data_IF_091424383284
#
_entry.id   IF_091424383284
#
_cell.length_a   1.000
_cell.length_b   1.000
_cell.length_c   1.000
_cell.angle_alpha   90.00
_cell.angle_beta   90.00
_cell.angle_gamma   90.00
#
_symmetry.space_group_name_H-M   'P 1'
#
loop_
_entity.id
_entity.type
_entity.pdbx_description
1 polymer ?
#
# COMPACT_ATOMS: atom_id res chain seq x y z
N UNK A 1 6.65 -30.59 8.58
CA UNK A 1 5.07 -30.77 8.41
C UNK A 1 4.32 -29.54 9.14
N UNK A 2 5.23 -29.52 10.05
CA UNK A 2 4.56 -28.37 11.63
C UNK A 2 4.54 -27.28 10.81
N UNK A 3 5.90 -26.23 10.06
CA UNK A 3 6.26 -25.06 9.78
C UNK A 3 4.94 -25.06 8.63
N UNK A 4 4.38 -25.76 7.48
CA UNK A 4 3.28 -26.05 6.82
C UNK A 4 1.53 -26.02 7.42
N UNK A 5 1.66 -26.61 8.50
CA UNK A 5 0.69 -26.25 9.06
C UNK A 5 -0.17 -24.89 9.67
N UNK A 6 1.48 -23.86 9.89
CA UNK A 6 1.09 -22.56 10.37
C UNK A 6 0.86 -21.70 8.95
N UNK A 7 -0.01 -21.44 8.45
CA UNK A 7 -0.26 -20.97 7.49
C UNK A 7 0.81 -19.60 6.55
N UNK A 8 1.04 -19.30 5.60
CA UNK A 8 2.20 -18.44 5.76
C UNK A 8 2.35 -17.29 6.71
N UNK A 9 0.93 -16.75 6.19
CA UNK A 9 0.29 -15.23 7.52
C UNK A 9 0.34 -15.44 8.94
N UNK A 10 0.30 -17.00 9.36
CA UNK A 10 0.77 -17.09 10.65
C UNK A 10 2.14 -17.08 11.10
N UNK A 11 2.95 -16.83 10.22
CA UNK A 11 4.71 -17.31 10.06
C UNK A 11 5.37 -16.11 10.21
N UNK A 12 6.44 -15.57 11.15
CA UNK A 12 7.37 -14.49 11.15
C UNK A 12 7.62 -14.14 9.81
N UNK A 13 8.39 -15.03 9.12
CA UNK A 13 8.58 -14.95 7.88
C UNK A 13 7.44 -13.47 6.88
N UNK A 14 6.27 -14.12 7.48
CA UNK A 14 5.41 -12.93 6.67
C UNK A 14 5.29 -11.67 6.56
N UNK A 15 5.69 -11.67 7.67
CA UNK A 15 5.81 -9.88 7.96
C UNK A 15 7.82 -9.28 7.71
N UNK A 16 8.81 -9.99 7.99
CA UNK A 16 9.72 -9.58 7.56
C UNK A 16 9.63 -9.85 5.91
N UNK A 17 8.49 -10.65 5.09
CA UNK A 17 8.78 -10.33 3.14
C UNK A 17 8.35 -8.85 3.53
N UNK A 18 6.65 -8.58 4.18
CA UNK A 18 6.29 -7.36 3.60
C UNK A 18 7.40 -6.45 4.16
N UNK A 19 8.18 -5.70 5.35
CA UNK A 19 9.45 -5.36 5.44
C UNK A 19 10.62 -5.42 4.56
N UNK A 20 10.59 -6.33 3.52
CA UNK A 20 11.41 -6.28 2.29
C UNK A 20 10.68 -5.71 0.97
N UNK A 21 9.57 -4.87 1.33
CA UNK A 21 8.92 -5.13 -0.37
C UNK A 21 8.67 -6.10 -1.02
N UNK A 22 7.82 -7.36 -0.10
CA UNK A 22 7.63 -8.31 -0.73
C UNK A 22 6.07 -8.60 -0.77
N UNK A 23 5.62 -8.63 -1.66
CA UNK A 23 3.84 -8.77 -1.37
C UNK A 23 3.58 -9.91 -0.48
N UNK A 24 2.62 -10.46 0.08
CA UNK A 24 1.79 -11.87 0.29
C UNK A 24 1.96 -12.87 -0.42
N UNK A 25 1.39 -12.83 -1.72
CA UNK A 25 1.13 -14.02 -2.34
C UNK A 25 2.73 -14.48 -2.85
N UNK A 26 3.51 -13.32 -3.53
CA UNK A 26 5.19 -13.99 -3.79
C UNK A 26 5.89 -14.22 -2.85
N UNK A 27 5.33 -13.67 -1.35
CA UNK A 27 6.15 -14.37 -0.18
C UNK A 27 5.69 -16.11 0.08
N UNK A 28 4.57 -15.99 -0.04
CA UNK A 28 3.84 -17.64 0.03
C UNK A 28 4.00 -18.74 -1.15
N UNK A 29 4.58 -18.12 -2.33
CA UNK A 29 5.56 -19.13 -3.07
C UNK A 29 6.55 -18.92 -2.89
N UNK A 30 7.44 -17.74 -2.79
CA UNK A 30 8.73 -17.79 -2.08
C UNK A 30 8.69 -19.18 -0.78
N UNK A 31 8.45 -18.92 0.02
CA UNK A 31 8.39 -19.63 1.23
C UNK A 31 7.93 -21.14 1.06
N UNK A 32 6.87 -21.40 0.28
CA UNK A 32 6.71 -22.95 -0.74
C UNK A 32 8.12 -23.49 -1.01
N UNK A 33 8.37 -22.86 -2.10
CA UNK A 33 9.59 -22.93 -2.85
C UNK A 33 10.54 -23.38 -1.73
N UNK A 34 10.40 -22.80 -0.73
CA UNK A 34 11.84 -23.08 0.20
C UNK A 34 11.66 -24.06 0.69
N UNK A 35 10.37 -24.09 1.27
CA UNK A 35 9.87 -25.74 2.24
C UNK A 35 10.73 -26.94 0.91
N UNK A 36 10.10 -26.52 -0.02
CA UNK A 36 10.63 -27.80 -1.13
C UNK A 36 11.54 -28.26 -1.05
N UNK A 37 12.83 -27.00 -1.33
CA UNK A 37 14.53 -27.39 -1.21
C UNK A 37 14.55 -27.80 0.11
N UNK A 38 13.95 -27.59 1.49
CA UNK A 38 14.40 -28.13 2.17
C UNK A 38 13.85 -29.63 2.17
N UNK A 39 12.62 -30.19 2.11
CA UNK A 39 12.20 -31.71 1.78
C UNK A 39 13.27 -32.18 1.27
N UNK A 40 13.54 -31.47 -0.42
CA UNK A 40 14.82 -32.33 -0.90
C UNK A 40 15.96 -32.48 -0.88
N UNK A 41 16.18 -31.60 -0.06
CA UNK A 41 17.44 -31.51 0.80
C UNK A 41 17.63 -32.92 2.04
N UNK A 42 16.35 -33.14 2.87
CA UNK A 42 16.39 -34.00 3.88
C UNK A 42 16.58 -35.05 2.93
N UNK A 43 15.23 -35.54 1.67
CA UNK A 43 15.30 -36.75 1.21
C UNK A 43 16.65 -37.55 0.77
N UNK A 44 17.70 -36.32 0.01
CA UNK A 44 18.90 -36.35 -0.51
C UNK A 44 19.72 -36.84 0.77
N UNK A 45 19.55 -36.18 1.93
CA UNK A 45 20.37 -36.81 3.53
C UNK A 45 19.96 -38.22 3.57
N UNK A 46 18.62 -38.78 3.59
CA UNK A 46 18.08 -39.83 3.68
C UNK A 46 18.99 -40.65 2.95
N UNK A 47 18.90 -40.59 1.45
CA UNK A 47 19.67 -41.34 0.62
C UNK A 47 21.17 -41.42 1.34
N UNK A 48 21.70 -40.67 1.45
CA UNK A 48 23.01 -40.56 1.79
C UNK A 48 23.16 -41.31 2.71
N UNK A 49 22.44 -41.84 3.54
CA UNK A 49 22.66 -42.65 5.14
C UNK A 49 21.86 -43.98 4.44
N UNK A 50 21.02 -43.99 4.01
CA UNK A 50 20.51 -45.26 3.71
C UNK A 50 21.26 -46.20 2.38
N UNK A 51 21.38 -45.09 1.25
CA UNK A 51 21.62 -45.46 -0.16
C UNK A 51 20.75 -45.14 -1.40
N UNK A 52 21.22 -45.47 -2.30
CA UNK A 52 20.22 -44.82 -3.76
C UNK A 52 18.60 -45.83 -3.18
N UNK A 53 18.52 -47.02 -3.00
CA UNK A 53 17.32 -48.01 -3.30
C UNK A 53 16.94 -47.62 -1.55
N UNK A 54 16.79 -46.87 -0.74
CA UNK A 54 16.60 -46.79 0.54
C UNK A 54 14.38 -47.14 0.61
N UNK A 55 13.54 -46.70 -0.58
CA UNK A 55 12.74 -46.58 -0.31
C UNK A 55 12.26 -48.01 -0.94
N UNK A 56 12.90 -48.89 -1.66
CA UNK A 56 12.44 -49.90 -1.90
C UNK A 56 13.35 -51.68 -1.19
N UNK A 57 13.95 -51.15 -0.24
CA UNK A 57 14.75 -52.48 0.72
C UNK A 57 13.51 -52.39 2.10
N UNK A 58 13.64 -51.03 2.60
CA UNK A 58 12.91 -51.21 3.49
C UNK A 58 11.29 -50.80 3.89
N UNK A 59 10.36 -51.43 4.73
CA UNK A 59 8.84 -51.28 4.62
C UNK A 59 8.91 -49.76 4.93
N UNK A 60 9.55 -49.45 5.85
CA UNK A 60 9.74 -48.08 6.50
C UNK A 60 9.81 -46.81 5.63
N UNK A 61 11.05 -47.49 4.58
CA UNK A 61 10.99 -46.37 3.81
C UNK A 61 10.25 -46.17 2.52
N UNK A 62 9.20 -47.19 2.43
CA UNK A 62 7.88 -47.01 1.22
C UNK A 62 7.32 -46.03 1.93
N UNK A 63 6.72 -46.48 2.95
CA UNK A 63 5.64 -45.66 4.02
C UNK A 63 6.42 -43.97 4.09
N UNK A 64 8.01 -43.69 4.04
CA UNK A 64 8.42 -42.12 4.39
C UNK A 64 8.19 -41.71 2.57
N UNK A 65 8.62 -42.49 2.00
CA UNK A 65 8.86 -41.76 0.89
C UNK A 65 7.69 -41.53 -0.03
N UNK A 66 6.02 -42.29 -0.13
CA UNK A 66 4.75 -42.03 0.36
C UNK A 66 3.80 -40.64 0.69
N UNK A 67 4.84 -40.87 1.82
CA UNK A 67 4.76 -39.41 2.82
C UNK A 67 5.34 -38.12 2.19
N UNK A 68 6.48 -38.32 2.00
CA UNK A 68 7.52 -37.63 1.10
C UNK A 68 6.31 -36.96 -0.17
N UNK A 69 6.03 -37.77 -0.57
CA UNK A 69 5.43 -37.76 -2.46
C UNK A 69 3.96 -36.86 -2.04
N UNK A 70 2.94 -37.20 -0.78
CA UNK A 70 2.33 -36.62 -0.62
C UNK A 70 2.39 -35.16 -0.01
N UNK A 71 3.54 -35.06 1.22
CA UNK A 71 3.92 -33.45 1.05
C UNK A 71 4.05 -32.83 0.30
N UNK A 72 4.88 -33.18 -0.67
CA UNK A 72 5.67 -32.50 -2.37
C UNK A 72 4.02 -32.12 -2.70
N UNK A 73 3.28 -33.29 -3.15
CA UNK A 73 2.34 -32.30 -3.62
C UNK A 73 1.39 -31.16 -3.15
N UNK A 74 1.50 -31.30 -1.60
CA UNK A 74 0.56 -30.22 -0.89
C UNK A 74 1.73 -28.84 -0.80
N UNK A 75 3.10 -29.04 -1.51
CA UNK A 75 3.83 -27.66 -1.45
C UNK A 75 4.02 -27.36 -2.96
N UNK A 76 3.21 -27.49 -4.05
CA UNK A 76 3.10 -27.57 -4.91
C UNK A 76 2.61 -25.94 -5.61
N UNK A 77 3.48 -24.98 -5.50
CA UNK A 77 2.85 -23.02 -5.65
C UNK A 77 1.73 -23.14 -6.39
N UNK A 78 1.45 -24.10 -7.27
CA UNK A 78 0.70 -23.90 -8.66
C UNK A 78 -0.61 -23.35 -8.38
N UNK A 79 -1.35 -23.94 -7.40
CA UNK A 79 -2.59 -23.42 -6.83
C UNK A 79 -2.86 -21.87 -6.56
N UNK A 80 -1.72 -21.34 -6.08
CA UNK A 80 -2.07 -19.83 -5.17
C UNK A 80 -1.17 -19.28 -6.30
N UNK A 81 -0.72 -19.66 -7.59
CA UNK A 81 -0.77 -18.63 -8.44
C UNK A 81 -1.87 -18.77 -8.94
N UNK A 82 -2.51 -19.58 -9.82
CA UNK A 82 -3.88 -19.69 -10.59
C UNK A 82 -4.76 -19.20 -9.99
N UNK A 83 -4.78 -18.83 -8.63
CA UNK A 83 -5.87 -17.81 -7.62
C UNK A 83 -5.74 -16.82 -7.72
N UNK A 84 -3.94 -16.29 -7.46
CA UNK A 84 -3.48 -14.91 -7.95
C UNK A 84 -4.27 -14.71 -9.20
N UNK A 85 -3.83 -15.26 -10.32
CA UNK A 85 -4.02 -14.60 -11.87
C UNK A 85 -5.66 -14.56 -11.76
N UNK A 86 -6.53 -15.52 -11.28
CA UNK A 86 -8.26 -15.11 -11.26
C UNK A 86 -8.37 -13.75 -10.56
N UNK A 87 -7.66 -13.52 -9.28
CA UNK A 87 -8.17 -12.00 -8.38
C UNK A 87 -7.64 -11.04 -9.28
N UNK A 88 -6.16 -11.40 -10.09
CA UNK A 88 -5.35 -10.33 -10.95
C UNK A 88 -6.81 -9.73 -12.04
N UNK A 89 -6.83 -10.83 -12.91
CA UNK A 89 -8.38 -10.72 -13.86
C UNK A 89 -9.18 -10.40 -13.55
N UNK A 90 -9.89 -10.27 -11.82
CA UNK A 90 -10.84 -9.31 -11.52
C UNK A 90 -10.44 -8.43 -11.12
N UNK A 91 -9.45 -7.20 -11.21
CA UNK A 91 -9.28 -6.23 -10.74
C UNK A 91 -9.87 -5.42 -12.29
N UNK A 92 -10.40 -4.33 -11.96
CA UNK A 92 -10.80 -3.14 -13.25
C UNK A 92 -9.13 -3.00 -13.65
N UNK A 93 -9.79 -2.87 -15.05
CA UNK A 93 -8.42 -2.28 -15.54
C UNK A 93 -8.29 -0.48 -15.41
N UNK A 94 -6.92 -0.29 -15.01
CA UNK A 94 -6.77 0.80 -14.65
C UNK A 94 -7.61 1.91 -16.04
N UNK A 95 -8.13 3.02 -15.50
CA UNK A 95 -8.45 3.61 -16.36
C UNK A 95 -7.89 5.18 -16.46
N UNK A 96 -7.05 4.84 -17.71
CA UNK A 96 -6.24 6.48 -17.85
C UNK A 96 -6.96 7.85 -18.06
N UNK A 97 -8.07 7.78 -18.09
CA UNK A 97 -9.08 8.79 -18.41
C UNK A 97 -9.53 9.67 -17.65
N UNK A 98 -9.41 8.07 -15.92
CA UNK A 98 -10.07 8.32 -14.93
C UNK A 98 -9.42 10.16 -14.52
N UNK A 99 -10.20 10.46 -13.31
CA UNK A 99 -9.40 12.11 -12.87
C UNK A 99 -8.44 11.34 -11.84
N UNK A 100 -7.38 12.36 -11.58
CA UNK A 100 -6.83 12.28 -10.62
C UNK A 100 -6.95 11.97 -8.69
N UNK A 101 -8.20 13.06 -8.77
CA UNK A 101 -8.69 12.97 -7.24
C UNK A 101 -9.98 12.35 -7.50
N UNK A 102 -10.40 11.74 -5.92
CA UNK A 102 -11.21 11.20 -6.04
C UNK A 102 -12.44 11.52 -4.96
N UNK A 103 -13.86 11.91 -4.71
CA UNK A 103 -14.38 12.20 -3.71
C UNK A 103 -14.87 10.89 -2.56
N UNK A 104 -14.44 10.55 -1.69
CA UNK A 104 -15.26 9.44 -0.83
C UNK A 104 -16.26 9.84 -0.06
N UNK A 105 -17.41 9.70 0.23
CA UNK A 105 -18.07 10.10 1.08
C UNK A 105 -18.05 9.47 2.07
N UNK A 106 -18.21 9.34 3.65
CA UNK A 106 -18.18 8.74 4.31
C UNK A 106 -19.34 7.83 4.41
N UNK A 107 -19.79 7.04 5.96
CA UNK A 107 -20.65 6.05 6.19
C UNK A 107 -22.09 6.72 6.61
N UNK A 108 -21.56 8.11 6.78
CA UNK A 108 -23.06 8.33 7.48
C UNK A 108 -23.11 10.32 6.29
N UNK A 109 -22.87 10.20 5.36
CA UNK A 109 -22.73 11.30 4.36
C UNK A 109 -22.28 12.53 4.83
N UNK A 110 -22.16 12.80 5.99
CA UNK A 110 -21.58 14.18 7.03
C UNK A 110 -20.47 14.77 6.73
N UNK A 111 -19.27 13.38 6.16
CA UNK A 111 -18.16 13.67 5.55
C UNK A 111 -17.51 13.12 4.95
N UNK A 112 -16.88 14.43 3.41
CA UNK A 112 -16.69 14.12 2.55
C UNK A 112 -15.02 14.20 2.92
N UNK A 113 -14.19 12.80 2.07
CA UNK A 113 -12.81 13.12 2.32
C UNK A 113 -12.17 13.16 0.83
N UNK A 114 -11.29 14.12 0.77
CA UNK A 114 -10.30 13.64 -0.69
C UNK A 114 -9.62 12.70 -0.69
N UNK A 115 -9.67 11.32 -1.79
CA UNK A 115 -8.57 10.79 -2.00
C UNK A 115 -7.83 10.66 -3.63
N UNK A 116 -7.03 10.10 -3.52
CA UNK A 116 -6.45 10.26 -4.84
C UNK A 116 -6.75 8.70 -5.72
N UNK A 117 -7.34 9.22 -6.70
CA UNK A 117 -7.46 8.00 -7.45
C UNK A 117 -6.38 6.95 -8.14
N UNK A 118 -5.88 6.18 -6.86
CA UNK A 118 -4.84 5.43 -7.62
C UNK A 118 -4.74 4.19 -6.11
N UNK A 119 -5.29 2.96 -6.69
CA UNK A 119 -5.68 2.20 -5.46
C UNK A 119 -4.26 0.98 -5.42
N UNK A 120 -3.79 1.02 -4.09
CA UNK A 120 -2.68 0.13 -4.42
C UNK A 120 -2.44 -1.29 -4.61
N UNK A 121 -3.77 -1.76 -4.69
CA UNK A 121 -3.85 -2.75 -5.52
C UNK A 121 -2.64 -2.94 -6.73
N UNK A 122 -2.97 -1.81 -7.17
CA UNK A 122 -2.17 -2.02 -8.80
C UNK A 122 -0.50 -1.71 -8.59
N UNK A 123 -0.29 -1.56 -7.14
CA UNK A 123 1.29 -1.78 -6.73
C UNK A 123 1.17 -2.52 -6.05
N UNK A 124 0.86 -3.40 -5.34
CA UNK A 124 0.78 -4.45 -5.11
C UNK A 124 1.18 -5.67 -6.29
N UNK A 125 0.23 -5.87 -7.71
CA UNK A 125 0.00 -6.45 -8.17
C UNK A 125 1.51 -6.09 -9.36
N UNK A 126 1.61 -5.15 -9.53
CA UNK A 126 3.02 -4.78 -9.79
C UNK A 126 4.18 -5.60 -9.59
N UNK A 127 4.37 -5.16 -8.26
CA UNK A 127 5.57 -6.16 -6.94
C UNK A 127 5.57 -7.39 -7.08
N UNK A 128 4.41 -8.16 -7.18
CA UNK A 128 4.07 -9.52 -7.51
C UNK A 128 4.06 -9.83 -8.70
N UNK A 129 4.35 -9.36 -10.02
CA UNK A 129 4.41 -9.98 -11.00
C UNK A 129 5.80 -9.99 -11.38
N UNK A 130 6.59 -8.40 -11.25
CA UNK A 130 8.53 -8.57 -11.05
C UNK A 130 8.64 -9.88 -10.21
N UNK A 131 7.94 -10.23 -8.97
CA UNK A 131 8.55 -11.14 -8.05
C UNK A 131 8.38 -12.58 -8.64
N UNK A 132 7.43 -12.50 -9.17
CA UNK A 132 6.89 -14.26 -9.71
C UNK A 132 7.98 -14.25 -11.21
N UNK A 133 8.00 -13.36 -11.68
CA UNK A 133 8.90 -13.36 -13.52
C UNK A 133 10.70 -13.75 -13.00
N UNK A 134 10.62 -12.84 -11.51
CA UNK A 134 12.09 -13.42 -11.17
C UNK A 134 12.22 -15.22 -11.13
N UNK A 135 10.99 -15.67 -10.23
CA UNK A 135 11.14 -16.98 -9.97
C UNK A 135 10.86 -18.07 -11.44
N UNK A 136 10.87 -17.32 -12.05
CA UNK A 136 10.83 -18.26 -13.56
C UNK A 136 9.69 -18.34 -14.23
N UNK A 137 8.30 -17.59 -13.25
CA UNK A 137 6.83 -18.03 -13.68
C UNK A 137 7.03 -17.24 -15.06
N UNK A 138 6.16 -17.89 -16.71
CA UNK A 138 6.35 -17.04 -17.61
C UNK A 138 5.25 -16.33 -17.74
N UNK A 139 4.89 -15.39 -16.85
CA UNK A 139 3.97 -14.35 -17.48
C UNK A 139 3.85 -13.48 -18.47
N UNK A 140 3.10 -13.25 -19.69
CA UNK A 140 2.79 -13.37 -20.77
C UNK A 140 2.59 -12.09 -21.07
N UNK A 141 3.24 -10.78 -21.89
CA UNK A 141 3.26 -9.83 -21.62
C UNK A 141 2.14 -9.54 -23.41
N UNK A 142 0.95 -9.10 -23.37
CA UNK A 142 0.37 -8.77 -24.06
C UNK A 142 -1.45 -9.39 -24.82
N UNK A 143 -2.19 -8.04 -24.48
CA UNK A 143 -3.14 -8.59 -25.18
C UNK A 143 -3.61 -9.27 -26.10
N UNK A 144 -4.55 -10.22 -26.88
CA UNK A 144 -5.64 -10.37 -27.89
C UNK A 144 -5.23 -11.58 -28.46
N UNK A 145 -6.02 -12.85 -28.53
CA UNK A 145 -6.79 -13.63 -29.21
C UNK A 145 -5.25 -14.53 -30.18
N UNK A 146 -5.64 -15.60 -29.97
CA UNK A 146 -4.64 -16.44 -30.84
C UNK A 146 -3.05 -16.89 -29.84
N UNK A 147 -2.96 -17.65 -29.74
CA UNK A 147 -2.85 -18.83 -30.10
C UNK A 147 -2.10 -20.22 -29.46
N UNK A 148 -2.80 -21.27 -29.06
CA UNK A 148 -2.85 -22.57 -29.08
C UNK A 148 -1.32 -23.01 -28.51
N UNK A 149 -0.95 -23.75 -27.38
CA UNK A 149 0.06 -24.90 -27.23
C UNK A 149 2.05 -23.95 -27.32
N UNK A 150 2.15 -23.97 -26.21
CA UNK A 150 3.76 -24.87 -26.14
C UNK A 150 3.94 -24.58 -24.31
N UNK A 151 4.09 -25.46 -23.75
CA UNK A 151 4.79 -25.98 -22.05
C UNK A 151 4.36 -25.38 -21.22
N UNK A 152 4.00 -26.01 -20.29
CA UNK A 152 3.65 -25.97 -18.73
C UNK A 152 4.42 -24.69 -18.58
N UNK A 153 3.16 -23.68 -17.46
CA UNK A 153 3.36 -22.32 -16.59
C UNK A 153 3.56 -21.11 -17.65
N UNK A 154 2.38 -20.82 -18.67
CA UNK A 154 2.02 -20.21 -19.30
C UNK A 154 0.50 -19.16 -18.39
N UNK A 155 0.54 -18.09 -18.50
CA UNK A 155 -0.62 -17.32 -17.76
C UNK A 155 -0.59 -16.38 -18.27
N UNK A 156 -1.90 -15.96 -19.07
CA UNK A 156 -2.48 -15.16 -20.00
C UNK A 156 -3.45 -13.45 -18.98
N UNK A 157 -2.77 -12.70 -18.91
CA UNK A 157 -3.00 -11.75 -18.11
C UNK A 157 -2.67 -10.48 -18.86
N UNK A 158 -4.40 -9.71 -18.88
CA UNK A 158 -4.38 -8.52 -19.66
C UNK A 158 -3.46 -7.76 -19.11
N UNK A 159 -2.82 -7.12 -18.11
CA UNK A 159 -2.59 -6.43 -17.00
C UNK A 159 -1.33 -5.75 -17.18
N UNK A 160 -0.38 -6.39 -18.48
CA UNK A 160 1.02 -5.80 -18.77
C UNK A 160 0.91 -4.49 -19.02
N UNK A 161 0.10 -4.06 -19.93
CA UNK A 161 -0.03 -2.65 -20.23
C UNK A 161 -0.43 -1.93 -19.54
N UNK A 162 -1.23 -1.98 -18.39
CA UNK A 162 -1.68 -1.55 -17.30
C UNK A 162 -0.76 -1.40 -16.26
N UNK A 163 -0.12 -2.60 -16.21
CA UNK A 163 1.20 -2.32 -15.41
C UNK A 163 2.30 -1.31 -15.68
N UNK A 164 2.47 -1.28 -17.15
CA UNK A 164 3.43 -0.31 -17.48
C UNK A 164 3.17 1.31 -17.21
N UNK A 165 2.18 1.41 -17.59
CA UNK A 165 0.95 2.87 -17.34
C UNK A 165 1.19 3.06 -15.74
N UNK A 166 0.72 2.29 -14.85
CA UNK A 166 0.55 2.15 -13.32
C UNK A 166 2.31 2.46 -13.24
N UNK A 167 2.71 1.76 -13.59
CA UNK A 167 3.98 2.24 -12.74
C UNK A 167 4.75 3.33 -13.27
N UNK A 168 4.33 4.34 -14.28
CA UNK A 168 4.70 5.30 -14.70
C UNK A 168 4.05 6.51 -13.98
N UNK A 169 2.51 6.17 -13.62
CA UNK A 169 2.18 7.04 -12.68
C UNK A 169 2.49 6.71 -11.26
N UNK A 170 2.94 6.12 -10.89
CA UNK A 170 3.19 5.56 -9.12
C UNK A 170 3.93 6.71 -8.53
N UNK A 171 4.95 7.03 -9.06
CA UNK A 171 6.04 8.06 -8.25
C UNK A 171 4.90 9.20 -8.28
N UNK A 172 4.36 10.00 -9.19
CA UNK A 172 3.38 10.89 -9.28
C UNK A 172 1.95 10.97 -8.25
N UNK A 173 1.56 9.67 -8.08
CA UNK A 173 0.54 9.06 -7.29
C UNK A 173 1.02 9.01 -6.05
N UNK A 174 1.92 9.00 -5.69
CA UNK A 174 2.90 8.31 -3.94
C UNK A 174 3.00 10.26 -3.90
N UNK A 175 3.44 10.98 -4.90
CA UNK A 175 3.82 12.63 -4.08
C UNK A 175 2.75 13.10 -3.70
N UNK A 176 1.38 13.26 -4.76
CA UNK A 176 0.26 13.57 -4.95
C UNK A 176 -0.59 12.98 -3.52
N UNK A 177 -0.09 11.75 -3.05
CA UNK A 177 -1.31 11.30 -1.93
C UNK A 177 -0.63 12.06 -0.76
N UNK A 178 0.52 11.83 -0.78
CA UNK A 178 1.47 12.92 0.55
C UNK A 178 0.90 14.34 0.34
N UNK A 179 1.30 14.79 0.09
CA UNK A 179 0.51 16.16 -0.34
C UNK A 179 -1.14 16.35 0.03
N UNK A 180 -1.79 15.64 -0.42
CA UNK A 180 -3.40 15.76 0.02
C UNK A 180 -3.24 15.33 1.49
N UNK A 181 -2.39 14.21 2.27
CA UNK A 181 -2.53 13.76 3.18
C UNK A 181 -1.68 15.00 4.15
N UNK A 182 -1.03 15.51 3.82
CA UNK A 182 -0.40 17.08 4.54
C UNK A 182 -1.52 17.86 4.87
N UNK A 183 -2.54 18.11 4.12
CA UNK A 183 -3.08 19.21 3.52
C UNK A 183 -4.39 18.80 4.55
N UNK A 184 -4.73 17.87 4.76
CA UNK A 184 -5.87 16.99 5.27
C UNK A 184 -5.74 16.87 6.66
N UNK A 185 -4.58 16.38 7.47
CA UNK A 185 -4.05 16.29 8.57
C UNK A 185 -3.90 18.24 8.93
N UNK A 186 -3.27 18.57 8.60
CA UNK A 186 -2.89 20.08 8.78
C UNK A 186 -4.16 20.85 9.12
N UNK A 187 -5.44 20.74 7.98
CA UNK A 187 -6.66 21.03 8.22
C UNK A 187 -7.27 20.56 9.68
N UNK A 188 -7.11 19.27 9.97
CA UNK A 188 -7.66 18.67 10.79
C UNK A 188 -7.21 19.16 12.51
N UNK A 189 -6.10 19.15 12.32
CA UNK A 189 -5.05 19.99 13.41
C UNK A 189 -5.16 21.53 13.48
N UNK A 190 -5.74 21.84 12.50
CA UNK A 190 -6.16 23.61 12.59
C UNK A 190 -7.97 23.66 13.63
N UNK A 191 -8.66 23.16 12.57
CA UNK A 191 -10.10 22.28 13.60
C UNK A 191 -10.12 22.12 14.79
N UNK A 192 -9.01 21.11 15.32
CA UNK A 192 -8.79 20.60 16.00
C UNK A 192 -8.52 22.13 17.72
N UNK A 193 -7.29 22.93 17.31
CA UNK A 193 -7.16 23.90 17.62
C UNK A 193 -8.56 25.12 17.90
N UNK A 194 -9.04 24.98 17.03
CA UNK A 194 -10.29 25.94 17.35
C UNK A 194 -11.10 25.31 18.38
N UNK A 195 -11.32 24.35 18.06
CA UNK A 195 -12.33 23.68 19.11
C UNK A 195 -12.21 24.09 20.83
N UNK A 196 -10.53 23.90 20.96
CA UNK A 196 -9.41 23.96 22.41
C UNK A 196 -10.14 25.03 23.07
N UNK A 197 -9.96 26.17 22.01
CA UNK A 197 -10.52 27.68 22.55
C UNK A 197 -11.99 27.79 23.26
N UNK A 198 -12.58 27.39 22.25
CA UNK A 198 -13.95 27.61 22.89
C UNK A 198 -14.62 26.59 24.25
N UNK A 199 -14.06 25.79 24.28
CA UNK A 199 -14.51 25.01 25.74
C UNK A 199 -13.81 25.73 27.04
N UNK A 200 -12.64 27.11 27.13
CA UNK A 200 -12.13 27.68 28.17
C UNK A 200 -13.13 29.04 28.64
N UNK A 201 -13.79 29.25 27.78
CA UNK A 201 -14.85 30.59 28.28
C UNK A 201 -16.21 30.38 28.64
N UNK A 202 -16.45 28.85 29.13
CA UNK A 202 -18.03 28.39 29.73
C UNK A 202 -18.08 28.00 30.82
N UNK A 203 -17.18 27.95 31.89
CA UNK A 203 -17.06 27.35 33.13
C UNK A 203 -17.15 28.61 34.35
N UNK A 204 -17.91 29.17 34.37
CA UNK A 204 -18.42 30.19 35.87
C UNK A 204 -18.89 29.01 37.07
N UNK A 205 -18.31 29.02 38.25
CA UNK A 205 -18.89 28.85 39.30
C UNK A 205 -17.25 28.98 40.22
N UNK A 206 -17.07 29.64 41.58
CA UNK A 206 -16.47 30.68 42.31
C UNK A 206 -15.66 29.87 43.11
N UNK A 207 -14.40 31.29 43.65
CA UNK A 207 -13.55 31.21 44.53
C UNK A 207 -12.49 30.97 44.94
N UNK A 208 -11.06 31.70 45.42
CA UNK A 208 -10.57 32.39 46.31
C UNK A 208 -9.09 31.60 45.53
N UNK A 209 -8.13 32.77 45.85
CA UNK A 209 -6.64 33.02 46.28
C UNK A 209 -5.13 32.69 45.14
N UNK A 210 -5.33 33.91 45.05
CA UNK A 210 -4.13 34.56 43.98
C UNK A 210 -3.31 33.95 44.44
N UNK A 211 -1.40 33.43 43.28
CA UNK A 211 -0.19 33.22 43.11
C UNK A 211 -0.25 33.26 41.94
N UNK A 212 -0.05 33.94 41.21
CA UNK A 212 1.76 33.79 39.97
C UNK A 212 0.99 35.33 39.01
N UNK A 213 1.70 36.33 39.43
CA UNK A 213 1.59 37.49 38.84
C UNK A 213 3.00 37.25 37.92
N UNK A 214 2.57 36.84 36.03
CA UNK A 214 3.06 37.19 35.50
C UNK A 214 2.48 36.08 33.82
N UNK A 215 1.36 36.99 33.60
CA UNK A 215 0.67 36.18 32.24
C UNK A 215 -0.18 36.87 31.61
N UNK A 216 -0.54 38.14 32.13
CA UNK A 216 -1.86 39.28 31.15
C UNK A 216 -1.17 39.68 30.18
N UNK A 217 0.09 40.08 29.41
CA UNK A 217 0.24 40.39 28.77
C UNK A 217 0.74 39.33 27.55
N UNK A 218 1.02 38.34 28.13
CA UNK A 218 0.91 37.08 26.83
C UNK A 218 -0.39 36.63 26.16
N UNK A 219 -1.52 36.44 27.39
CA UNK A 219 -2.80 36.23 27.25
C UNK A 219 -3.54 37.12 25.52
N UNK A 220 -2.76 39.03 26.21
CA UNK A 220 -3.75 39.44 25.02
C UNK A 220 -2.73 39.68 23.98
N UNK A 221 -2.08 39.93 24.10
CA UNK A 221 -1.01 39.00 22.22
C UNK A 221 -0.61 37.83 22.22
N UNK A 222 -1.54 36.97 22.62
CA UNK A 222 -2.22 35.19 22.38
C UNK A 222 -3.71 35.68 21.32
N UNK A 223 -4.28 37.06 22.18
CA UNK A 223 -5.50 37.28 21.92
C UNK A 223 -5.39 38.23 20.31
N UNK A 224 -4.33 39.12 20.52
CA UNK A 224 -4.44 39.80 19.38
C UNK A 224 -3.80 39.25 17.42
N UNK A 225 -2.75 38.30 18.55
CA UNK A 225 -2.22 37.43 17.24
C UNK A 225 -2.77 35.91 16.43
N UNK A 226 -3.96 35.91 17.17
CA UNK A 226 -4.99 34.89 17.04
C UNK A 226 -5.41 34.72 15.85
N UNK A 227 -6.16 36.02 15.74
CA UNK A 227 -7.03 36.63 14.45
C UNK A 227 -6.25 37.09 12.60
N UNK A 228 -4.74 37.16 13.48
CA UNK A 228 -3.86 37.63 11.77
C UNK A 228 -3.25 36.21 12.14
N UNK A 229 -2.74 35.48 13.01
CA UNK A 229 -2.59 33.57 12.44
C UNK A 229 -3.45 33.28 11.81
N UNK A 230 -4.75 33.92 12.10
CA UNK A 230 -6.20 32.82 11.60
C UNK A 230 -6.22 33.12 10.14
N UNK A 231 -6.42 34.47 9.86
CA UNK A 231 -5.97 35.40 8.77
C UNK A 231 -4.45 34.71 7.68
N UNK A 232 -3.65 34.53 8.24
CA UNK A 232 -2.40 34.10 7.26
C UNK A 232 -2.44 32.50 7.19
N UNK A 233 -3.01 31.80 8.11
CA UNK A 233 -3.67 30.30 7.86
C UNK A 233 -4.54 30.10 6.92
N UNK A 234 -5.63 30.87 6.90
CA UNK A 234 -6.94 31.00 6.14
C UNK A 234 -6.12 31.25 4.17
N UNK A 235 -5.10 32.13 3.98
CA UNK A 235 -4.66 32.72 3.13
C UNK A 235 -3.64 31.46 2.58
N UNK A 236 -2.83 30.59 2.87
CA UNK A 236 -2.23 29.62 2.65
C UNK A 236 -3.29 28.18 2.54
N UNK A 237 -4.42 28.56 3.17
CA UNK A 237 -5.36 27.06 2.85
C UNK A 237 -6.12 27.08 2.06
N UNK A 238 -7.01 28.63 1.31
CA UNK A 238 -6.99 29.08 0.20
C UNK A 238 -6.34 28.82 -1.06
N UNK A 239 -4.77 28.97 -0.61
CA UNK A 239 -3.78 28.68 -2.07
C UNK A 239 -4.13 27.44 -2.53
N UNK A 240 -3.61 26.27 -1.16
CA UNK A 240 -3.83 24.79 -1.72
C UNK A 240 -4.80 24.67 -2.32
N UNK A 241 -6.40 25.32 -1.53
CA UNK A 241 -7.84 24.55 -1.95
C UNK A 241 -7.83 25.00 -3.49
N UNK A 242 -7.66 26.45 -3.67
CA UNK A 242 -7.61 26.46 -5.32
C UNK A 242 -6.33 25.42 -6.17
N UNK A 243 -5.46 24.96 -5.79
CA UNK A 243 -4.58 24.03 -6.06
C UNK A 243 -5.55 23.33 -6.72
N UNK A 244 -6.00 22.35 -5.67
CA UNK A 244 -7.08 20.88 -5.61
C UNK A 244 -7.62 21.51 -6.48
N UNK A 245 -8.80 22.48 -6.50
CA UNK A 245 -9.38 22.78 -7.37
C UNK A 245 -9.10 22.15 -8.73
N UNK A 246 -8.29 23.61 -8.89
CA UNK A 246 -7.01 23.34 -10.59
C UNK A 246 -7.00 21.66 -11.01
N UNK A 247 -6.66 20.35 -9.81
CA UNK A 247 -6.15 19.46 -10.17
C UNK A 247 -7.58 18.70 -10.31
N UNK A 248 -8.49 19.32 -9.62
CA UNK A 248 -9.79 18.00 -9.67
C UNK A 248 -10.24 17.95 -11.39
N UNK A 249 -10.14 18.54 -12.00
CA UNK A 249 -10.32 18.73 -14.08
C UNK A 249 -9.25 17.54 -14.82
N UNK A 250 -7.98 17.48 -13.61
CA UNK A 250 -6.86 16.88 -14.51
C UNK A 250 -7.16 14.99 -14.27
N UNK A 251 -6.82 14.83 -15.46
CA UNK A 251 -6.73 12.82 -15.26
C UNK A 251 -5.72 12.36 -15.55
N UNK A 252 -5.53 11.50 -15.64
CA UNK A 252 -3.93 10.29 -15.50
C UNK A 252 -3.46 10.60 -16.76
N UNK A 253 -4.51 10.62 -18.06
CA UNK A 253 -4.12 11.09 -19.48
C UNK A 253 -3.08 12.42 -19.57
N UNK A 254 -3.04 13.31 -18.44
CA UNK A 254 -2.24 14.51 -19.16
C UNK A 254 -1.27 14.10 -18.80
N UNK A 255 -0.58 14.99 -19.88
CA UNK A 255 1.40 15.20 -19.96
C UNK A 255 1.81 15.07 -18.70
N UNK A 256 2.83 13.85 -18.42
CA UNK A 256 3.54 13.76 -17.36
C UNK A 256 4.57 15.19 -16.37
N UNK A 257 4.86 15.74 -17.75
CA UNK A 257 5.75 17.14 -17.27
C UNK A 257 4.62 18.33 -16.51
N UNK A 258 3.36 18.09 -17.62
CA UNK A 258 2.74 19.16 -16.56
C UNK A 258 1.54 18.88 -15.13
N UNK A 259 1.56 17.42 -15.28
CA UNK A 259 1.07 17.10 -14.22
C UNK A 259 2.08 17.03 -12.91
N UNK A 260 3.63 16.32 -13.25
CA UNK A 260 4.59 16.52 -12.38
C UNK A 260 4.53 18.09 -11.34
N UNK A 261 4.69 19.00 -12.57
CA UNK A 261 4.82 20.40 -12.51
C UNK A 261 3.66 20.66 -11.53
N UNK A 262 2.49 20.40 -11.82
CA UNK A 262 1.08 20.67 -10.80
C UNK A 262 1.53 19.68 -9.34
N UNK A 263 2.09 18.27 -9.27
CA UNK A 263 1.96 17.89 -8.39
C UNK A 263 3.21 18.83 -7.55
N UNK A 264 4.16 18.97 -7.88
CA UNK A 264 5.60 19.61 -6.90
C UNK A 264 4.59 21.16 -6.52
N UNK A 265 4.24 21.76 -7.30
CA UNK A 265 3.39 22.98 -6.79
C UNK A 265 2.57 23.23 -5.72
N UNK A 266 1.54 22.01 -6.06
CA UNK A 266 1.11 21.47 -4.57
C UNK A 266 1.29 20.92 -3.25
N UNK A 267 2.65 20.16 -3.65
CA UNK A 267 3.61 19.61 -2.56
C UNK A 267 3.73 20.66 -2.12
N UNK A 268 4.33 21.58 -2.04
CA UNK A 268 5.42 23.14 -1.94
C UNK A 268 4.02 23.79 -1.20
N UNK A 269 2.72 24.04 -1.78
CA UNK A 269 1.86 24.52 -0.96
C UNK A 269 1.45 24.27 0.34
N UNK A 270 1.31 22.88 0.18
CA UNK A 270 1.00 21.86 1.47
C UNK A 270 1.83 21.83 2.65
N UNK A 271 3.39 22.29 2.07
CA UNK A 271 4.47 22.14 2.80
C UNK A 271 4.47 23.44 3.46
N UNK A 272 4.33 24.52 2.98
CA UNK A 272 4.41 26.22 3.01
C UNK A 272 3.06 26.33 4.36
N UNK A 273 1.46 25.75 4.07
CA UNK A 273 1.04 25.72 4.98
C UNK A 273 1.34 25.00 6.27
N UNK A 274 1.96 24.10 6.23
CA UNK A 274 2.31 22.95 7.49
C UNK A 274 2.92 23.78 8.49
N UNK A 275 4.21 24.33 7.87
CA UNK A 275 5.59 25.01 7.86
C UNK A 275 4.38 26.41 8.60
N UNK A 276 3.83 26.37 8.45
CA UNK A 276 3.11 28.31 8.84
C UNK A 276 2.24 27.92 9.77
N UNK A 277 1.82 26.49 9.94
CA UNK A 277 1.16 26.35 11.04
C UNK A 277 1.89 26.00 12.55
N UNK A 278 2.88 25.44 12.42
CA UNK A 278 3.36 24.67 13.37
C UNK A 278 4.92 25.43 14.08
N UNK A 279 4.80 27.15 13.09
CA UNK A 279 5.61 28.02 14.30
C UNK A 279 4.97 28.97 15.03
#
# INVERSE_FOLDING_TARGET
QERYRKRYVSVPASVLTELRDIPSVSGEVIWLKQLKRQLDTHEKRVEAVLGEKWQERYNTGQQLAQLIARFATKLDPKPIIEQWVTEANSLPQFDTESFIFSVDKGISGTHMSLKVNFDDKYVTLFKEMRRLTALGIRIHKGTLIAQRAIQNNRIDVQLTFDSIDVKRRYPVSVKLKEAVSIFTRTCQQIERSITTDTNTTTANGPTTTASNTTTNTDSSVILSMMPELFKLVDEHKKLCQRQIVKGADRRWSTPDRLLNEYVDTLAKYAIDLQDGTQK
#
